data_IF_187646556606
#
_entry.id   IF_187646556606
#
_cell.length_a   1.000
_cell.length_b   1.000
_cell.length_c   1.000
_cell.angle_alpha   90.00
_cell.angle_beta   90.00
_cell.angle_gamma   90.00
#
_symmetry.space_group_name_H-M   'P 1'
#
loop_
_entity.id
_entity.type
_entity.pdbx_description
1 polymer ?
#
# COMPACT_ATOMS: atom_id res chain seq x y z
N UNK A 1 22.07 25.61 -0.59
CA UNK A 1 20.49 25.38 -0.97
C UNK A 1 19.80 25.73 -1.93
N UNK A 2 19.52 24.42 -2.38
CA UNK A 2 18.47 24.28 -3.21
C UNK A 2 17.04 24.05 -3.33
N UNK A 3 16.16 24.50 -3.43
CA UNK A 3 15.01 24.57 -3.34
C UNK A 3 13.67 24.07 -4.47
N UNK A 4 13.09 22.93 -4.17
CA UNK A 4 12.32 22.41 -4.73
C UNK A 4 10.81 23.44 -4.90
N UNK A 5 10.99 24.34 -5.56
CA UNK A 5 10.04 25.09 -5.97
C UNK A 5 8.63 24.68 -6.51
N UNK A 6 7.69 24.75 -6.37
CA UNK A 6 6.20 24.30 -7.14
C UNK A 6 5.43 25.25 -6.43
N UNK A 7 4.02 24.55 -7.44
CA UNK A 7 2.61 24.95 -7.08
C UNK A 7 1.57 23.70 -7.29
N UNK A 8 1.24 24.22 -5.91
CA UNK A 8 -0.27 22.88 -5.60
C UNK A 8 -1.53 23.50 -6.02
N UNK A 9 -2.13 23.01 -7.20
CA UNK A 9 -3.55 23.34 -7.65
C UNK A 9 -4.32 22.01 -7.46
N UNK A 10 -5.71 22.01 -7.81
CA UNK A 10 -6.63 21.37 -7.58
C UNK A 10 -6.51 20.88 -9.18
N UNK A 11 -6.85 19.79 -9.13
CA UNK A 11 -6.82 18.82 -10.53
C UNK A 11 -8.00 19.17 -11.71
N UNK A 12 -7.56 19.33 -12.64
CA UNK A 12 -8.55 20.19 -13.45
C UNK A 12 -9.12 21.29 -13.77
N UNK A 13 -8.71 22.03 -12.27
CA UNK A 13 -8.37 23.77 -12.55
C UNK A 13 -7.20 24.39 -11.63
N UNK A 14 -6.94 25.29 -12.10
CA UNK A 14 -6.09 26.21 -11.84
C UNK A 14 -6.15 26.97 -10.54
N UNK A 15 -6.88 26.58 -9.99
CA UNK A 15 -7.18 26.92 -8.56
C UNK A 15 -5.97 26.46 -7.51
N UNK A 16 -5.65 27.77 -6.80
CA UNK A 16 -4.64 26.99 -5.30
C UNK A 16 -4.78 26.41 -4.81
N UNK A 17 -4.47 25.45 -3.91
CA UNK A 17 -4.28 24.48 -3.11
C UNK A 17 -3.84 25.06 -1.52
N UNK A 18 -4.16 26.06 -0.71
CA UNK A 18 -3.32 26.35 0.65
C UNK A 18 -3.55 25.35 2.01
N UNK A 19 -2.68 25.39 2.42
CA UNK A 19 -2.48 24.52 3.80
C UNK A 19 -2.09 23.14 3.97
N UNK A 20 -1.69 22.75 2.12
CA UNK A 20 -1.03 21.60 1.80
C UNK A 20 -0.45 21.04 2.54
N UNK A 21 0.37 20.08 2.83
CA UNK A 21 1.73 19.48 3.22
C UNK A 21 2.12 18.86 2.47
N UNK A 22 3.51 19.46 1.60
CA UNK A 22 4.36 19.16 0.83
C UNK A 22 5.45 18.13 1.50
N UNK A 23 5.70 17.07 1.26
CA UNK A 23 6.97 16.34 1.37
C UNK A 23 8.03 16.05 0.36
N UNK A 24 9.11 16.09 -0.07
CA UNK A 24 10.18 15.90 -1.07
C UNK A 24 10.90 14.58 -0.25
N UNK A 25 11.41 13.61 -1.46
CA UNK A 25 12.06 12.81 -1.19
C UNK A 25 13.20 12.48 -2.57
N UNK A 26 14.46 11.96 -1.96
CA UNK A 26 15.48 12.08 -2.81
C UNK A 26 15.51 10.63 -3.31
N UNK A 27 15.04 10.13 -4.65
CA UNK A 27 15.52 8.77 -5.51
C UNK A 27 17.14 8.52 -5.24
N UNK A 28 17.12 7.62 -4.51
CA UNK A 28 18.14 6.69 -4.44
C UNK A 28 18.58 5.33 -5.43
N UNK A 29 19.55 4.77 -5.56
CA UNK A 29 19.25 3.27 -6.29
C UNK A 29 20.56 2.62 -5.57
N UNK A 30 20.34 1.45 -4.81
CA UNK A 30 21.03 0.38 -3.83
C UNK A 30 21.14 -0.73 -5.32
N UNK A 31 22.83 -0.65 -5.46
CA UNK A 31 23.55 -1.31 -6.23
C UNK A 31 23.59 -2.94 -4.83
N UNK A 32 22.67 -4.00 -4.98
CA UNK A 32 23.12 -4.94 -4.32
C UNK A 32 24.60 -6.11 -4.28
N UNK A 33 24.77 -5.59 -5.89
CA UNK A 33 26.08 -6.12 -6.24
C UNK A 33 27.12 -5.31 -7.14
N UNK A 34 28.41 -5.55 -7.58
CA UNK A 34 28.80 -4.74 -8.51
C UNK A 34 28.17 -5.08 -10.11
N UNK A 35 27.76 -4.34 -10.39
CA UNK A 35 27.33 -3.93 -11.92
C UNK A 35 28.14 -3.20 -12.64
N UNK A 36 27.29 -3.67 -14.22
CA UNK A 36 28.24 -2.82 -15.21
C UNK A 36 27.67 -1.45 -15.45
N UNK A 37 28.29 -0.68 -15.25
CA UNK A 37 27.94 1.11 -16.10
C UNK A 37 28.09 1.01 -17.42
N UNK A 38 27.35 1.77 -18.05
CA UNK A 38 26.87 1.88 -19.59
C UNK A 38 26.82 3.55 -19.72
N UNK A 39 27.30 3.56 -20.97
CA UNK A 39 27.53 5.05 -21.57
C UNK A 39 25.89 5.66 -21.97
N UNK A 40 25.34 4.60 -22.09
CA UNK A 40 23.39 4.73 -22.72
C UNK A 40 22.73 3.80 -21.87
N UNK A 41 21.29 4.40 -22.02
CA UNK A 41 20.79 3.34 -21.32
C UNK A 41 20.09 2.15 -22.07
N UNK A 42 20.88 0.75 -22.52
CA UNK A 42 21.42 -0.09 -23.33
C UNK A 42 22.13 -0.65 -23.00
N UNK A 43 21.79 -1.89 -23.70
CA UNK A 43 22.87 -3.15 -22.75
C UNK A 43 23.99 -2.97 -24.03
N UNK A 44 23.64 -2.56 -25.08
CA UNK A 44 24.67 -2.88 -26.27
C UNK A 44 25.61 -1.14 -26.21
N UNK A 45 25.21 -0.50 -25.31
CA UNK A 45 26.22 0.76 -25.05
C UNK A 45 27.65 0.25 -24.46
N UNK A 46 28.61 1.37 -25.28
CA UNK A 46 30.21 1.11 -24.27
C UNK A 46 29.78 0.84 -22.81
N UNK A 47 30.65 0.06 -22.27
CA UNK A 47 30.70 -0.27 -20.77
C UNK A 47 31.90 0.77 -20.38
N UNK A 48 31.23 1.76 -19.30
CA UNK A 48 32.68 2.31 -18.65
C UNK A 48 33.18 2.08 -17.68
N UNK A 49 32.45 1.12 -16.85
CA UNK A 49 33.57 0.24 -16.01
C UNK A 49 32.15 -0.56 -15.08
N UNK A 50 32.84 -0.96 -13.95
CA UNK A 50 31.88 -1.98 -12.93
C UNK A 50 31.80 -0.61 -12.03
N UNK A 51 30.68 -0.33 -11.18
CA UNK A 51 30.69 0.19 -9.73
C UNK A 51 30.42 -1.22 -8.93
N UNK A 52 30.82 -0.99 -7.67
CA UNK A 52 30.89 -1.29 -6.39
C UNK A 52 29.29 -1.15 -5.99
N UNK A 53 29.06 -2.27 -5.11
CA UNK A 53 27.91 -3.01 -4.29
C UNK A 53 27.81 -1.37 -3.64
N UNK A 54 26.43 -0.30 -2.87
CA UNK A 54 26.46 0.77 -2.21
C UNK A 54 25.24 1.18 -2.92
N UNK A 55 24.74 2.86 -2.29
CA UNK A 55 23.79 3.57 -2.57
C UNK A 55 24.66 4.50 -3.62
N UNK A 56 23.43 5.10 -4.84
CA UNK A 56 23.97 6.21 -5.72
C UNK A 56 22.64 6.93 -5.86
N UNK A 57 22.87 8.60 -6.33
CA UNK A 57 22.18 8.91 -6.58
C UNK A 57 21.50 8.89 -7.73
N UNK A 58 19.77 8.69 -7.85
CA UNK A 58 19.40 8.26 -9.33
C UNK A 58 18.64 9.64 -9.77
N UNK A 59 19.54 10.24 -10.89
CA UNK A 59 19.45 11.25 -12.17
C UNK A 59 18.13 10.98 -12.83
N UNK A 60 18.12 9.74 -13.45
CA UNK A 60 16.75 9.67 -14.72
C UNK A 60 16.41 8.19 -14.35
N UNK A 61 15.42 7.89 -14.84
CA UNK A 61 14.77 6.60 -14.84
C UNK A 61 13.65 6.02 -16.00
N UNK A 62 14.62 5.06 -16.87
CA UNK A 62 14.39 4.84 -18.36
C UNK A 62 13.28 3.10 -18.01
N UNK A 63 12.24 3.49 -18.21
CA UNK A 63 11.92 1.82 -17.62
C UNK A 63 11.37 1.42 -19.40
N UNK A 64 11.87 0.28 -19.84
CA UNK A 64 11.70 -0.73 -20.62
C UNK A 64 12.08 0.05 -21.98
N UNK A 65 13.16 0.08 -22.36
CA UNK A 65 13.14 0.41 -23.48
C UNK A 65 13.86 -0.69 -24.36
N UNK A 66 12.74 -1.06 -25.02
CA UNK A 66 12.50 -1.82 -26.25
C UNK A 66 12.25 -3.47 -26.25
N UNK A 67 13.72 -3.95 -24.99
CA UNK A 67 14.51 -5.44 -24.95
C UNK A 67 14.07 -5.96 -23.52
N UNK A 68 13.54 -4.86 -22.28
CA UNK A 68 13.07 -5.66 -21.77
C UNK A 68 13.18 -5.32 -20.56
N UNK A 69 14.52 -4.50 -20.75
CA UNK A 69 15.49 -3.73 -19.45
C UNK A 69 15.19 -2.69 -18.46
N UNK A 70 15.51 -2.34 -17.29
CA UNK A 70 15.26 -1.11 -16.90
C UNK A 70 16.66 -0.53 -16.27
N UNK A 71 16.63 1.14 -17.22
CA UNK A 71 18.02 1.67 -16.95
C UNK A 71 17.79 2.94 -15.73
N UNK A 72 18.92 3.31 -14.99
CA UNK A 72 18.57 3.90 -14.26
C UNK A 72 19.94 4.39 -14.48
N UNK A 73 19.94 6.05 -14.69
CA UNK A 73 21.19 7.28 -15.04
C UNK A 73 21.61 7.51 -13.21
N UNK A 74 22.68 7.35 -12.84
CA UNK A 74 23.34 7.67 -11.42
C UNK A 74 24.61 8.37 -11.61
N UNK A 75 24.75 8.97 -10.82
CA UNK A 75 25.99 9.91 -10.19
C UNK A 75 27.23 9.18 -10.07
N UNK A 76 28.22 8.72 -10.52
CA UNK A 76 29.61 8.52 -10.21
C UNK A 76 30.73 9.03 -10.13
N UNK A 77 31.42 8.55 -8.99
CA UNK A 77 32.73 9.59 -8.76
C UNK A 77 33.84 8.49 -9.10
N UNK A 78 33.96 7.54 -9.61
CA UNK A 78 34.76 6.01 -9.13
C UNK A 78 34.81 5.85 -10.97
N UNK A 79 34.26 6.02 -11.67
CA UNK A 79 34.59 5.78 -12.97
C UNK A 79 34.70 7.38 -13.91
N UNK A 80 35.30 7.29 -15.27
CA UNK A 80 35.66 7.95 -16.22
C UNK A 80 34.62 8.62 -16.54
N UNK A 81 34.11 10.15 -15.88
CA UNK A 81 32.71 10.70 -16.03
C UNK A 81 32.37 10.93 -14.69
N UNK A 82 31.14 11.73 -14.47
CA UNK A 82 30.06 12.33 -13.60
C UNK A 82 29.25 11.14 -13.57
N UNK A 83 28.54 10.62 -14.64
CA UNK A 83 27.38 9.99 -14.12
C UNK A 83 27.58 8.89 -15.34
N UNK A 84 26.60 7.81 -14.93
CA UNK A 84 26.35 6.67 -15.89
C UNK A 84 25.25 5.60 -15.44
N UNK A 85 25.17 4.78 -16.71
CA UNK A 85 23.59 4.13 -16.58
C UNK A 85 23.77 2.68 -15.87
N UNK A 86 22.89 2.30 -15.65
CA UNK A 86 22.93 1.26 -14.69
C UNK A 86 21.56 0.08 -15.32
N UNK A 87 21.62 -0.63 -15.37
CA UNK A 87 20.75 -1.59 -15.88
C UNK A 87 20.61 -2.16 -14.60
N UNK A 88 19.48 -1.20 -13.64
CA UNK A 88 18.42 -1.52 -12.72
C UNK A 88 17.56 -3.08 -12.53
N UNK A 89 16.79 -3.04 -14.02
CA UNK A 89 16.58 -4.44 -14.13
C UNK A 89 16.98 -5.57 -15.27
N UNK A 90 16.76 -6.40 -15.77
CA UNK A 90 16.47 -6.93 -16.57
C UNK A 90 15.29 -8.13 -16.78
N UNK A 91 14.48 -8.19 -17.63
CA UNK A 91 13.30 -8.57 -17.31
C UNK A 91 12.41 -8.84 -16.16
N UNK A 92 12.26 -9.89 -15.95
CA UNK A 92 11.56 -10.21 -13.89
C UNK A 92 12.84 -10.45 -13.12
N UNK A 93 14.43 -9.96 -13.12
CA UNK A 93 15.38 -9.75 -12.37
C UNK A 93 15.82 -8.52 -11.94
N UNK A 94 15.75 -7.99 -10.28
CA UNK A 94 15.98 -6.87 -10.15
C UNK A 94 17.61 -7.24 -9.85
N UNK A 95 18.63 -6.59 -10.37
CA UNK A 95 19.89 -6.15 -10.19
C UNK A 95 19.98 -5.35 -8.73
N UNK A 96 19.58 -3.71 -8.80
CA UNK A 96 19.63 -2.93 -8.06
C UNK A 96 18.09 -2.17 -7.85
N UNK A 97 18.05 -1.85 -6.61
CA UNK A 97 16.81 -1.56 -6.30
C UNK A 97 16.45 0.14 -6.00
N UNK A 98 15.48 0.59 -6.61
CA UNK A 98 15.50 2.14 -5.98
C UNK A 98 14.15 2.41 -5.49
N UNK A 99 14.69 3.34 -4.27
CA UNK A 99 13.94 3.44 -2.58
C UNK A 99 13.71 5.24 -2.87
N UNK A 100 13.01 5.82 -2.63
CA UNK A 100 12.50 7.45 -2.09
C UNK A 100 13.53 7.20 -0.27
N UNK A 101 14.00 8.44 -0.45
CA UNK A 101 14.60 8.92 1.32
C UNK A 101 14.08 10.20 1.64
N UNK A 102 13.15 9.93 2.66
CA UNK A 102 12.90 11.69 2.95
C UNK A 102 13.88 12.77 2.84
N UNK A 103 13.51 13.78 2.29
CA UNK A 103 14.22 14.87 2.65
C UNK A 103 14.46 15.62 4.11
N UNK A 104 15.48 16.50 4.56
CA UNK A 104 15.45 16.90 5.89
C UNK A 104 14.53 17.70 6.38
N UNK A 105 14.21 18.50 5.32
CA UNK A 105 13.08 19.83 5.59
C UNK A 105 11.50 18.95 5.26
N UNK A 106 10.91 17.46 5.77
CA UNK A 106 9.58 17.52 5.41
C UNK A 106 8.13 18.75 6.32
N UNK A 107 7.04 18.40 5.41
CA UNK A 107 5.45 19.17 5.78
C UNK A 107 6.22 20.32 5.40
N UNK A 108 6.33 21.01 4.50
CA UNK A 108 6.24 22.21 3.68
C UNK A 108 5.03 22.58 3.72
N UNK A 109 4.43 23.66 4.28
CA UNK A 109 2.93 24.38 3.48
C UNK A 109 2.75 24.96 2.69
N UNK A 110 1.93 24.46 2.24
CA UNK A 110 1.45 25.61 0.71
C UNK A 110 1.12 26.88 1.23
N UNK A 111 1.27 27.49 0.51
CA UNK A 111 0.71 28.96 0.63
C UNK A 111 -0.72 29.43 0.12
N UNK A 112 -0.60 30.74 0.35
CA UNK A 112 -2.19 30.93 -0.35
C UNK A 112 -2.45 30.99 -1.79
N UNK A 113 -1.19 31.29 -2.38
CA UNK A 113 -1.66 31.16 -4.03
C UNK A 113 -0.82 29.38 -4.38
N UNK A 114 -1.10 28.59 -3.37
CA UNK A 114 -0.78 26.99 -3.41
C UNK A 114 1.10 27.37 -3.96
N UNK A 115 1.66 27.82 -3.80
CA UNK A 115 3.26 27.83 -3.99
C UNK A 115 4.07 27.69 -2.36
N UNK A 116 4.80 26.50 -2.95
CA UNK A 116 5.39 26.22 -1.92
C UNK A 116 7.15 26.12 -2.15
N UNK A 117 8.02 25.75 -1.30
CA UNK A 117 9.38 25.61 -1.67
C UNK A 117 9.83 24.38 -0.84
N UNK A 118 10.24 23.22 -0.95
CA UNK A 118 11.03 22.20 -0.19
C UNK A 118 11.87 22.37 -0.17
N UNK A 119 13.09 22.60 0.47
CA UNK A 119 14.66 22.72 1.01
C UNK A 119 15.33 21.03 0.70
N UNK A 120 16.36 20.76 -0.16
CA UNK A 120 17.05 19.97 -0.80
C UNK A 120 18.05 19.96 0.55
N UNK A 121 18.35 20.23 1.54
CA UNK A 121 19.63 20.40 2.41
C UNK A 121 20.77 19.90 1.79
N UNK A 122 21.71 20.08 0.84
CA UNK A 122 23.00 19.52 0.05
C UNK A 122 23.70 19.40 1.62
N UNK A 123 23.89 19.38 2.92
CA UNK A 123 25.12 19.76 3.81
C UNK A 123 23.97 19.12 4.72
N UNK A 124 23.22 18.86 5.54
CA UNK A 124 22.50 17.85 6.55
C UNK A 124 22.26 16.87 6.21
N UNK A 125 23.34 16.06 6.37
CA UNK A 125 23.08 14.53 6.42
C UNK A 125 21.91 14.13 6.91
N UNK A 126 20.81 13.97 6.45
CA UNK A 126 19.96 13.37 6.48
C UNK A 126 20.21 12.22 7.60
N UNK A 127 19.71 11.61 8.77
CA UNK A 127 20.17 11.31 9.60
C UNK A 127 19.73 9.23 8.97
N UNK A 128 20.55 8.49 8.78
CA UNK A 128 20.90 7.42 8.37
C UNK A 128 20.94 7.31 6.50
N UNK A 129 20.80 8.39 5.98
CA UNK A 129 21.12 8.85 4.64
C UNK A 129 22.56 8.46 4.66
N UNK A 130 23.31 7.49 3.75
CA UNK A 130 24.90 7.30 3.31
C UNK A 130 25.22 8.75 2.81
N UNK A 131 26.38 9.73 3.49
CA UNK A 131 27.07 10.78 2.06
C UNK A 131 27.30 10.04 1.19
N UNK A 132 26.46 10.77 0.36
CA UNK A 132 26.73 10.02 -0.93
C UNK A 132 28.14 10.71 -1.39
N UNK A 133 29.30 10.06 -1.99
CA UNK A 133 30.37 11.13 -2.81
C UNK A 133 29.66 11.81 -3.45
N UNK A 134 30.07 13.04 -3.72
CA UNK A 134 29.79 14.15 -4.69
C UNK A 134 27.92 14.33 -5.23
N UNK A 135 27.17 14.72 -4.10
CA UNK A 135 25.99 15.19 -4.82
C UNK A 135 26.25 16.08 -5.86
N UNK A 136 25.45 14.91 -6.65
CA UNK A 136 25.16 15.80 -7.81
C UNK A 136 24.60 17.11 -7.94
N UNK A 137 24.62 17.80 -8.75
CA UNK A 137 23.97 19.18 -9.17
C UNK A 137 22.45 18.95 -9.64
N UNK A 138 22.42 17.49 -10.44
CA UNK A 138 21.20 17.39 -10.65
C UNK A 138 20.65 15.86 -9.69
N UNK A 139 19.72 15.58 -9.50
CA UNK A 139 19.20 14.68 -9.22
C UNK A 139 17.53 14.18 -9.23
N UNK A 140 17.08 12.79 -9.56
CA UNK A 140 15.64 13.07 -8.88
C UNK A 140 14.77 12.98 -7.87
N UNK A 141 13.89 13.62 -7.47
CA UNK A 141 13.10 14.43 -6.51
C UNK A 141 12.02 13.70 -6.64
N UNK A 142 11.52 13.14 -5.70
CA UNK A 142 9.98 13.17 -6.06
C UNK A 142 8.91 13.86 -4.76
N UNK A 143 8.18 14.62 -4.82
CA UNK A 143 7.18 15.50 -4.34
C UNK A 143 5.68 15.03 -4.40
N UNK A 144 5.20 14.91 -2.54
CA UNK A 144 4.07 14.67 -2.64
C UNK A 144 3.39 15.71 -1.99
N UNK A 145 2.59 15.96 -1.65
CA UNK A 145 1.29 16.93 -1.48
C UNK A 145 -0.06 16.32 -0.81
N UNK A 146 -0.09 16.68 0.59
CA UNK A 146 -1.67 15.78 0.99
C UNK A 146 -2.16 16.67 1.57
N UNK A 147 -3.44 16.88 1.28
CA UNK A 147 -4.11 17.88 1.91
C UNK A 147 -5.73 17.38 2.33
N UNK A 148 -6.08 17.75 3.40
CA UNK A 148 -7.52 17.13 3.56
C UNK A 148 -8.69 17.37 2.48
N UNK A 149 -9.06 16.63 2.42
CA UNK A 149 -10.67 16.77 1.13
C UNK A 149 -10.08 16.56 -0.44
N UNK A 150 -8.83 16.10 -0.28
CA UNK A 150 -8.20 15.49 -1.34
C UNK A 150 -7.35 14.55 -1.75
N UNK A 151 -7.21 13.92 -2.83
CA UNK A 151 -6.24 12.83 -3.06
C UNK A 151 -4.84 13.45 -2.95
N UNK A 152 -3.69 12.71 -2.55
CA UNK A 152 -2.59 12.75 -2.62
C UNK A 152 -2.05 13.36 -4.06
N UNK A 153 -1.63 14.05 -3.81
CA UNK A 153 -0.99 14.60 -5.30
C UNK A 153 0.56 14.28 -5.38
N UNK A 154 1.44 13.60 -6.37
CA UNK A 154 2.71 13.19 -6.94
C UNK A 154 3.09 13.87 -8.08
N UNK A 155 4.53 14.34 -8.01
CA UNK A 155 5.38 14.85 -8.98
C UNK A 155 5.28 13.01 -9.88
N UNK A 156 5.09 13.01 -11.24
CA UNK A 156 5.13 11.80 -11.70
C UNK A 156 5.95 11.25 -12.66
N UNK A 157 7.34 12.34 -12.59
CA UNK A 157 8.44 12.25 -12.79
C UNK A 157 9.48 13.35 -12.28
N UNK A 158 10.05 13.01 -11.76
CA UNK A 158 11.21 14.21 -11.09
C UNK A 158 12.20 14.85 -11.75
N UNK A 159 12.64 15.87 -11.91
CA UNK A 159 13.54 16.43 -12.69
C UNK A 159 13.77 16.39 -14.12
N UNK A 160 12.94 18.05 -14.75
CA UNK A 160 14.15 18.82 -15.51
C UNK A 160 13.00 20.45 -16.16
N UNK A 161 11.60 20.19 -14.97
CA UNK A 161 11.06 21.57 -15.05
C UNK A 161 10.66 22.32 -13.81
N UNK A 162 11.79 22.63 -13.21
CA UNK A 162 11.08 23.76 -12.08
C UNK A 162 9.91 25.10 -12.92
N UNK A 163 9.30 25.81 -12.29
CA UNK A 163 8.65 25.17 -10.73
C UNK A 163 7.85 23.87 -11.19
N UNK A 164 7.77 22.94 -10.14
CA UNK A 164 7.08 21.46 -9.95
C UNK A 164 5.51 21.80 -10.13
N UNK A 165 4.57 21.67 -10.80
CA UNK A 165 3.16 21.38 -10.65
C UNK A 165 2.84 20.40 -10.12
N UNK A 166 2.27 20.48 -8.93
CA UNK A 166 1.22 19.22 -8.53
C UNK A 166 -0.21 19.42 -8.67
N UNK A 167 -1.13 18.47 -9.41
CA UNK A 167 -2.33 18.81 -9.48
C UNK A 167 -3.33 17.77 -8.29
N UNK A 168 -3.86 17.93 -7.25
CA UNK A 168 -4.81 17.03 -6.55
C UNK A 168 -6.22 16.96 -6.49
N UNK A 169 -6.76 15.96 -7.08
CA UNK A 169 -8.39 15.87 -6.89
C UNK A 169 -9.17 16.06 -6.11
N UNK A 170 -9.78 16.88 -6.02
CA UNK A 170 -10.91 16.76 -4.82
C UNK A 170 -11.77 15.65 -4.32
N UNK A 171 -12.08 15.74 -2.67
CA UNK A 171 -12.66 14.16 -2.28
C UNK A 171 -13.56 14.80 -1.12
N UNK A 172 -14.49 15.50 -1.11
CA UNK A 172 -15.51 16.10 -0.02
C UNK A 172 -15.99 14.85 1.04
N UNK A 173 -15.93 13.77 0.43
CA UNK A 173 -15.96 12.21 1.38
C UNK A 173 -14.85 11.43 1.00
N UNK A 174 -14.15 11.77 2.28
CA UNK A 174 -13.04 10.64 2.37
C UNK A 174 -12.13 10.22 3.62
N UNK A 175 -11.58 8.96 3.64
CA UNK A 175 -10.91 9.04 4.86
C UNK A 175 -9.92 8.40 5.31
N UNK A 176 -8.93 8.65 6.10
CA UNK A 176 -7.44 8.18 5.99
C UNK A 176 -7.18 6.94 5.57
N UNK A 177 -6.26 6.30 4.69
CA UNK A 177 -6.00 5.05 4.62
C UNK A 177 -5.04 4.41 6.00
N UNK A 178 -4.43 5.53 6.84
CA UNK A 178 -4.10 4.95 7.82
C UNK A 178 -5.59 4.17 9.05
N UNK A 179 -6.25 4.77 8.86
CA UNK A 179 -7.79 4.64 9.54
C UNK A 179 -7.96 3.38 9.42
N UNK A 180 -8.45 2.71 8.12
CA UNK A 180 -8.64 1.82 7.16
C UNK A 180 -7.22 0.61 7.96
N UNK A 181 -6.42 0.97 7.72
CA UNK A 181 -5.09 0.45 8.37
C UNK A 181 -5.36 -0.26 9.60
N UNK A 182 -5.54 1.06 10.19
CA UNK A 182 -5.97 0.68 11.99
C UNK A 182 -6.75 -0.25 12.23
N UNK A 183 -8.06 -0.30 11.32
CA UNK A 183 -9.02 -1.23 11.67
C UNK A 183 -8.41 -2.92 11.54
N UNK A 184 -7.66 -3.16 10.96
CA UNK A 184 -6.79 -4.68 10.30
C UNK A 184 -6.58 -5.58 11.86
N UNK A 185 -6.44 -4.89 12.77
CA UNK A 185 -5.83 -5.65 14.58
C UNK A 185 -7.21 -6.08 14.72
N UNK A 186 -8.30 -5.75 14.66
CA UNK A 186 -9.25 -6.51 15.28
C UNK A 186 -9.97 -7.08 14.82
N UNK A 187 -9.12 -7.86 13.42
CA UNK A 187 -9.18 -8.94 12.66
C UNK A 187 -7.97 -10.07 13.44
N UNK A 188 -7.68 -9.82 14.15
CA UNK A 188 -6.62 -10.52 14.57
C UNK A 188 -7.27 -11.91 15.44
N UNK A 189 -6.29 -13.02 14.82
CA UNK A 189 -7.35 -14.08 15.37
C UNK A 189 -8.91 -14.88 14.72
N UNK A 190 -9.22 -13.92 13.51
CA UNK A 190 -10.40 -14.29 12.82
C UNK A 190 -10.20 -15.08 11.68
N UNK A 191 -11.13 -15.90 11.63
CA UNK A 191 -10.70 -17.24 10.39
C UNK A 191 -12.04 -16.96 9.35
N UNK A 192 -11.43 -17.20 8.15
CA UNK A 192 -12.49 -17.42 7.14
C UNK A 192 -13.78 -18.48 7.70
N UNK A 193 -14.76 -18.34 7.01
CA UNK A 193 -16.39 -19.06 7.36
C UNK A 193 -15.78 -20.14 7.24
N UNK A 194 -16.26 -21.40 8.37
CA UNK A 194 -15.95 -22.56 8.12
C UNK A 194 -16.51 -23.32 7.23
N UNK A 195 -15.72 -24.06 6.18
CA UNK A 195 -16.09 -25.06 5.44
C UNK A 195 -17.05 -26.17 6.45
N UNK A 196 -18.50 -25.83 5.51
CA UNK A 196 -19.09 -27.02 6.12
C UNK A 196 -19.77 -27.96 5.25
N UNK A 197 -19.77 -29.65 5.46
CA UNK A 197 -20.58 -30.67 4.83
C UNK A 197 -20.90 -30.03 3.77
N UNK A 198 -21.36 -30.34 2.73
CA UNK A 198 -22.10 -29.71 1.61
C UNK A 198 -23.52 -30.74 1.43
N UNK A 199 -23.19 -31.66 2.05
CA UNK A 199 -24.59 -32.94 1.94
C UNK A 199 -25.53 -32.75 3.57
N UNK A 200 -25.18 -31.77 4.10
CA UNK A 200 -26.30 -31.25 5.26
C UNK A 200 -26.70 -30.02 4.92
N UNK A 201 -27.95 -29.95 4.41
CA UNK A 201 -28.80 -28.48 4.35
C UNK A 201 -29.63 -28.45 5.15
N UNK A 202 -29.52 -28.65 6.07
CA UNK A 202 -30.60 -28.04 6.98
C UNK A 202 -30.12 -27.42 8.28
N UNK A 203 -28.38 -27.35 8.32
CA UNK A 203 -28.18 -26.14 9.25
C UNK A 203 -28.00 -24.77 8.36
N UNK A 204 -28.12 -23.58 8.77
CA UNK A 204 -28.28 -22.20 7.83
C UNK A 204 -26.62 -22.27 7.79
N UNK A 205 -26.16 -21.22 6.49
CA UNK A 205 -25.14 -20.76 6.65
C UNK A 205 -24.44 -20.00 7.88
N UNK A 206 -23.90 -20.58 8.34
CA UNK A 206 -23.02 -19.93 9.37
C UNK A 206 -23.02 -18.55 9.19
N UNK A 207 -24.07 -17.04 9.83
CA UNK A 207 -23.59 -15.89 9.51
C UNK A 207 -22.24 -15.39 9.55
N UNK A 208 -21.92 -14.73 9.06
CA UNK A 208 -20.22 -14.45 9.52
C UNK A 208 -20.40 -12.62 9.96
N UNK A 209 -19.12 -12.11 10.68
CA UNK A 209 -19.73 -11.35 12.21
C UNK A 209 -18.82 -9.77 11.54
N UNK A 210 -19.46 -9.42 12.45
CA UNK A 210 -18.10 -8.14 12.59
C UNK A 210 -17.30 -8.04 13.86
N UNK A 211 -15.93 -7.78 13.49
CA UNK A 211 -15.29 -7.35 15.16
C UNK A 211 -15.56 -6.13 15.85
N UNK A 212 -16.81 -5.50 15.31
CA UNK A 212 -17.45 -4.02 15.74
C UNK A 212 -18.25 -3.66 15.19
N UNK A 213 -19.29 -2.98 15.90
CA UNK A 213 -20.19 -2.31 15.23
C UNK A 213 -19.98 -1.21 14.23
N UNK A 214 -21.25 -1.97 13.13
CA UNK A 214 -20.85 -1.10 12.08
C UNK A 214 -22.16 -0.60 11.11
N UNK A 215 -23.06 -0.43 12.32
CA UNK A 215 -24.83 -0.09 12.29
C UNK A 215 -25.67 -1.26 11.81
N UNK A 216 -25.46 -2.11 11.99
CA UNK A 216 -26.14 -3.82 11.99
C UNK A 216 -26.34 -4.26 12.67
N UNK A 217 -27.52 -5.10 13.66
CA UNK A 217 -27.04 -6.59 14.13
C UNK A 217 -27.10 -7.41 13.47
N UNK A 218 -26.18 -8.86 13.36
CA UNK A 218 -26.55 -10.17 13.26
C UNK A 218 -27.50 -10.70 13.75
N UNK A 219 -28.12 -11.73 13.67
CA UNK A 219 -28.75 -12.63 14.27
C UNK A 219 -27.68 -13.50 14.03
N UNK A 220 -27.04 -14.09 15.13
CA UNK A 220 -26.42 -15.62 14.59
C UNK A 220 -27.86 -16.86 15.44
N UNK A 221 -27.07 -17.95 14.13
CA UNK A 221 -27.82 -19.25 14.32
C UNK A 221 -27.55 -19.44 15.74
N UNK A 222 -28.71 -20.56 16.07
CA UNK A 222 -28.97 -21.81 17.43
C UNK A 222 -27.53 -22.19 17.20
N UNK A 223 -26.95 -22.85 16.48
CA UNK A 223 -25.64 -23.73 16.35
C UNK A 223 -24.28 -23.11 16.14
N UNK A 224 -24.59 -21.61 16.13
CA UNK A 224 -23.27 -20.65 16.19
C UNK A 224 -22.03 -20.74 17.11
N UNK A 225 -20.98 -21.14 17.15
CA UNK A 225 -19.72 -21.44 17.66
C UNK A 225 -19.73 -20.32 18.33
N UNK A 226 -19.31 -20.09 19.89
CA UNK A 226 -18.99 -18.86 20.40
C UNK A 226 -17.58 -19.12 21.14
N UNK A 227 -16.94 -17.66 21.06
CA UNK A 227 -16.80 -16.21 20.11
C UNK A 227 -17.17 -16.71 18.84
N UNK A 228 -17.65 -15.85 17.98
CA UNK A 228 -18.08 -15.65 16.98
C UNK A 228 -17.13 -14.90 16.28
N UNK A 229 -15.99 -15.57 15.66
CA UNK A 229 -14.47 -15.15 15.25
C UNK A 229 -14.52 -15.39 13.65
N UNK A 230 -15.53 -15.47 12.89
CA UNK A 230 -15.37 -15.74 11.69
C UNK A 230 -15.58 -14.56 10.75
N UNK A 231 -15.32 -14.03 9.39
CA UNK A 231 -15.86 -13.59 8.43
C UNK A 231 -15.83 -14.21 7.09
N UNK A 232 -16.22 -13.62 6.52
CA UNK A 232 -15.79 -14.12 4.80
C UNK A 232 -15.26 -12.65 3.85
N UNK A 233 -15.40 -12.90 2.66
CA UNK A 233 -15.25 -11.94 1.81
C UNK A 233 -15.75 -10.55 1.71
N UNK A 234 -16.83 -10.86 1.74
CA UNK A 234 -18.13 -9.65 1.80
C UNK A 234 -17.82 -9.17 2.75
N UNK A 235 -18.07 -9.88 4.46
CA UNK A 235 -18.15 -9.10 5.78
C UNK A 235 -17.06 -8.47 6.26
N UNK A 236 -15.72 -8.75 5.58
CA UNK A 236 -14.38 -8.31 5.97
C UNK A 236 -14.40 -6.61 5.25
N UNK A 237 -14.54 -6.83 3.81
CA UNK A 237 -14.79 -5.74 2.67
C UNK A 237 -15.64 -4.55 3.40
N UNK A 238 -16.96 -5.18 3.93
CA UNK A 238 -17.80 -4.45 4.88
C UNK A 238 -17.78 -3.87 5.83
N UNK A 239 -16.99 -4.22 6.78
CA UNK A 239 -16.63 -3.84 8.14
C UNK A 239 -15.98 -3.01 8.00
N UNK A 240 -14.75 -3.59 7.22
CA UNK A 240 -13.11 -2.12 7.08
C UNK A 240 -13.89 -1.04 7.01
N UNK A 241 -14.26 -0.80 5.30
CA UNK A 241 -15.08 0.26 4.71
C UNK A 241 -16.12 1.21 5.77
N UNK A 242 -17.18 0.44 6.08
CA UNK A 242 -18.38 0.87 6.66
C UNK A 242 -17.63 1.52 8.06
N UNK A 243 -17.05 1.12 8.46
CA UNK A 243 -16.30 1.18 10.32
C UNK A 243 -15.39 2.70 9.94
N UNK A 244 -14.47 2.59 8.89
CA UNK A 244 -14.04 3.62 8.48
C UNK A 244 -14.29 4.72 8.16
N UNK A 245 -15.09 4.81 7.33
CA UNK A 245 -16.17 6.33 7.06
C UNK A 245 -16.79 6.54 8.06
N UNK A 246 -17.73 5.96 9.02
CA UNK A 246 -18.28 5.99 10.39
C UNK A 246 -17.65 6.57 11.61
N UNK A 247 -16.42 6.25 11.96
CA UNK A 247 -15.23 7.34 12.60
C UNK A 247 -14.79 8.14 11.77
N UNK A 248 -15.17 8.36 10.54
CA UNK A 248 -13.97 9.57 10.10
C UNK A 248 -15.13 10.83 10.02
N UNK A 249 -16.42 10.95 10.37
CA UNK A 249 -17.03 12.44 10.47
C UNK A 249 -17.05 13.26 9.58
N UNK A 250 -16.36 13.01 8.57
CA UNK A 250 -16.68 13.67 7.43
C UNK A 250 -17.68 14.41 6.80
N UNK A 251 -18.69 13.50 6.82
CA UNK A 251 -20.71 13.98 6.87
C UNK A 251 -21.23 12.85 7.18
N UNK A 252 -22.81 12.80 7.33
CA UNK A 252 -23.86 12.24 7.95
C UNK A 252 -23.60 10.92 6.71
N UNK A 253 -22.80 10.33 7.16
CA UNK A 253 -22.62 8.04 6.90
C UNK A 253 -23.46 7.64 7.55
N UNK A 254 -24.20 7.50 6.83
CA UNK A 254 -25.39 5.62 7.42
C UNK A 254 -25.04 4.78 6.75
N UNK A 255 -25.22 3.62 7.14
CA UNK A 255 -25.24 1.68 6.49
C UNK A 255 -26.20 1.39 7.52
N UNK A 256 -26.94 0.88 6.75
CA UNK A 256 -28.18 -0.05 7.36
C UNK A 256 -28.49 -1.59 6.22
N UNK A 257 -29.61 -2.23 6.85
CA UNK A 257 -29.67 -3.56 6.77
C UNK A 257 -30.02 -3.72 5.09
N UNK A 258 -30.57 -2.99 4.25
CA UNK A 258 -30.55 -2.68 3.03
C UNK A 258 -29.09 -2.62 1.83
N UNK A 259 -28.63 -1.87 2.61
CA UNK A 259 -27.08 -1.67 2.29
C UNK A 259 -26.42 -2.77 2.51
N UNK A 260 -26.51 -3.44 3.76
CA UNK A 260 -25.96 -4.76 4.15
C UNK A 260 -26.33 -5.82 2.82
N UNK A 261 -27.26 -5.95 2.48
CA UNK A 261 -28.25 -6.76 1.97
C UNK A 261 -28.27 -7.09 0.48
N UNK A 262 -27.29 -5.27 -0.24
CA UNK A 262 -26.99 -5.63 -1.34
C UNK A 262 -25.70 -5.79 -1.54
N UNK A 263 -24.59 -5.49 -0.42
CA UNK A 263 -23.11 -6.06 -0.08
C UNK A 263 -23.11 -7.29 -0.15
N UNK A 264 -23.92 -8.58 0.25
CA UNK A 264 -23.89 -9.81 0.21
C UNK A 264 -23.85 -10.71 -0.81
N UNK A 265 -22.89 -11.25 -1.16
CA UNK A 265 -23.23 -11.99 -2.08
C UNK A 265 -23.77 -13.81 -1.84
N UNK A 266 -24.81 -13.52 -1.74
CA UNK A 266 -25.46 -14.54 -0.76
C UNK A 266 -25.71 -15.72 -1.97
N UNK A 267 -26.60 -15.31 -3.31
CA UNK A 267 -26.91 -16.40 -4.59
C UNK A 267 -26.68 -15.57 -6.06
N UNK A 268 -24.88 -15.79 -6.39
CA UNK A 268 -24.15 -15.12 -7.20
C UNK A 268 -25.07 -15.40 -8.76
N UNK A 269 -25.24 -16.35 -8.75
CA UNK A 269 -26.40 -16.76 -9.80
C UNK A 269 -27.61 -16.21 -10.38
N UNK A 270 -28.26 -15.83 -9.15
CA UNK A 270 -29.46 -14.98 -8.93
C UNK A 270 -29.52 -13.70 -8.62
N UNK A 271 -28.86 -13.33 -8.28
CA UNK A 271 -28.41 -11.88 -8.04
C UNK A 271 -26.84 -11.12 -8.90
N UNK A 272 -27.37 -10.54 -10.22
CA UNK A 272 -25.92 -10.17 -10.70
C UNK A 272 -25.76 -8.72 -9.87
N UNK A 273 -26.04 -8.49 -8.37
CA UNK A 273 -25.43 -7.19 -8.10
C UNK A 273 -24.28 -7.05 -7.27
N UNK A 274 -23.42 -6.16 -7.86
CA UNK A 274 -22.54 -5.91 -7.48
C UNK A 274 -21.84 -4.91 -5.90
N UNK A 275 -21.44 -5.69 -4.53
CA UNK A 275 -21.08 -5.14 -3.45
C UNK A 275 -20.44 -3.74 -3.67
N UNK A 276 -19.90 -3.69 -5.21
CA UNK A 276 -18.71 -2.11 -5.70
C UNK A 276 -19.85 -1.31 -6.15
N UNK A 277 -21.35 -1.37 -6.46
CA UNK A 277 -21.85 -0.28 -6.67
C UNK A 277 -22.41 0.15 -5.62
N UNK A 278 -22.66 -0.86 -4.34
CA UNK A 278 -23.15 -0.29 -3.29
C UNK A 278 -22.15 0.64 -2.72
N UNK A 279 -21.49 0.62 -2.90
CA UNK A 279 -19.90 1.14 -2.29
C UNK A 279 -19.98 2.92 -3.15
N UNK A 280 -20.35 2.80 -4.49
CA UNK A 280 -20.55 3.77 -5.14
C UNK A 280 -21.60 4.73 -4.51
N UNK A 281 -22.62 3.66 -4.74
CA UNK A 281 -23.95 4.82 -4.05
C UNK A 281 -23.92 5.29 -2.68
N UNK A 282 -22.48 4.88 -1.87
CA UNK A 282 -22.56 5.33 -0.84
C UNK A 282 -21.98 6.46 -0.29
N UNK A 283 -21.30 6.74 -1.45
CA UNK A 283 -19.86 7.66 -1.87
C UNK A 283 -19.15 7.41 -1.42
N UNK A 284 -18.46 5.95 -0.94
CA UNK A 284 -17.58 5.33 -0.65
C UNK A 284 -16.03 5.43 -1.58
N UNK A 285 -16.38 5.13 -2.90
CA UNK A 285 -15.67 5.12 -3.98
C UNK A 285 -15.99 5.35 -5.55
N UNK A 286 -15.14 5.54 -6.54
CA UNK A 286 -15.36 6.04 -7.80
C UNK A 286 -15.19 5.26 -8.49
N UNK A 287 -16.00 4.98 -9.50
CA UNK A 287 -15.76 4.10 -10.72
C UNK A 287 -14.27 4.05 -11.43
N UNK A 288 -14.00 3.15 -11.35
CA UNK A 288 -12.83 3.14 -12.50
C UNK A 288 -12.91 1.76 -13.55
N UNK A 289 -11.92 2.17 -14.77
CA UNK A 289 -12.19 1.06 -15.65
C UNK A 289 -11.55 -0.39 -15.30
N UNK A 290 -12.65 -1.41 -15.58
CA UNK A 290 -12.67 -2.64 -15.14
C UNK A 290 -11.19 -3.53 -16.00
N UNK A 291 -10.75 -2.97 -16.94
CA UNK A 291 -9.66 -3.59 -18.03
C UNK A 291 -8.32 -2.72 -17.80
N UNK A 292 -8.29 -2.01 -16.96
CA UNK A 292 -6.95 -0.82 -16.78
C UNK A 292 -6.63 -1.41 -15.74
N UNK A 293 -5.18 -1.19 -15.48
CA UNK A 293 -4.58 -1.07 -13.70
C UNK A 293 -5.35 -0.64 -12.96
N UNK A 294 -5.20 -1.36 -11.64
CA UNK A 294 -6.39 -0.56 -11.35
C UNK A 294 -5.37 0.46 -10.26
N UNK A 295 -6.15 1.53 -10.03
CA UNK A 295 -5.33 2.60 -8.79
C UNK A 295 -4.99 1.77 -7.49
N UNK A 296 -3.76 1.91 -6.37
CA UNK A 296 -3.92 1.52 -5.35
C UNK A 296 -5.60 1.59 -4.59
N UNK A 297 -6.04 0.80 -3.81
CA UNK A 297 -7.20 0.92 -3.13
C UNK A 297 -8.15 0.71 -3.50
N UNK A 298 -8.12 -0.38 -4.72
CA UNK A 298 -9.58 -1.07 -5.64
C UNK A 298 -10.36 -1.94 -5.08
N UNK A 299 -11.88 -1.15 -4.64
CA UNK A 299 -12.45 -2.37 -4.07
C UNK A 299 -12.66 -3.13 -5.31
N UNK A 300 -12.89 -4.60 -5.01
CA UNK A 300 -13.34 -5.69 -6.58
C UNK A 300 -13.92 -6.16 -5.94
N UNK A 301 -15.40 -6.28 -6.92
CA UNK A 301 -16.37 -7.25 -6.83
C UNK A 301 -15.77 -8.53 -8.33
N UNK A 302 -15.53 -9.61 -8.14
CA UNK A 302 -15.87 -10.79 -9.22
C UNK A 302 -16.23 -11.58 -9.38
N UNK A 303 -16.76 -12.24 -10.28
CA UNK A 303 -17.90 -13.44 -10.80
C UNK A 303 -16.92 -14.59 -11.45
N UNK A 304 -16.91 -15.79 -11.21
CA UNK A 304 -16.50 -16.92 -12.26
C UNK A 304 -17.56 -18.34 -12.01
N UNK A 305 -17.21 -18.44 -13.35
CA UNK A 305 -18.00 -20.15 -13.09
C UNK A 305 -16.79 -21.11 -12.23
N UNK A 306 -17.55 -21.41 -11.27
CA UNK A 306 -16.56 -23.23 -10.84
C UNK A 306 -17.22 -23.99 -11.12
N UNK A 307 -16.36 -25.16 -11.19
CA UNK A 307 -17.08 -26.20 -10.85
C UNK A 307 -16.77 -27.22 -9.40
N UNK A 308 -18.32 -27.62 -9.42
CA UNK A 308 -18.67 -28.90 -8.48
C UNK A 308 -18.86 -29.99 -8.57
N UNK A 309 -18.63 -30.77 -7.29
CA UNK A 309 -19.68 -32.10 -7.90
C UNK A 309 -21.05 -32.42 -7.28
N UNK A 310 -21.84 -32.63 -8.01
CA UNK A 310 -23.25 -32.45 -7.38
C UNK A 310 -23.23 -34.16 -6.01
N UNK A 311 -24.33 -33.95 -5.63
CA UNK A 311 -24.65 -35.38 -4.71
C UNK A 311 -24.34 -36.43 -5.69
N UNK A 312 -24.42 -36.88 -6.66
CA UNK A 312 -24.08 -38.28 -7.60
C UNK A 312 -22.68 -38.14 -8.25
N UNK A 313 -22.03 -37.12 -7.54
CA UNK A 313 -20.10 -36.95 -8.12
C UNK A 313 -20.13 -36.78 -9.53
N UNK A 314 -21.15 -36.03 -9.76
CA UNK A 314 -21.20 -35.34 -11.59
C UNK A 314 -21.18 -33.98 -11.29
N UNK A 315 -19.62 -33.96 -12.61
CA UNK A 315 -19.57 -32.73 -12.63
C UNK A 315 -20.64 -31.37 -13.33
N UNK A 316 -20.74 -30.19 -12.48
CA UNK A 316 -21.48 -29.73 -12.46
C UNK A 316 -20.83 -28.48 -12.41
N UNK A 317 -21.38 -26.77 -13.05
CA UNK A 317 -21.15 -25.60 -12.57
C UNK A 317 -21.94 -24.63 -11.93
N UNK A 318 -21.60 -23.81 -11.26
CA UNK A 318 -22.03 -22.87 -10.41
C UNK A 318 -21.22 -21.60 -10.43
N UNK A 319 -21.67 -20.24 -10.05
CA UNK A 319 -21.12 -19.03 -10.51
C UNK A 319 -20.77 -18.68 -9.14
N UNK A 320 -19.78 -18.45 -8.71
CA UNK A 320 -19.20 -17.77 -7.38
C UNK A 320 -18.47 -16.48 -7.71
N UNK A 321 -19.27 -16.17 -6.70
CA UNK A 321 -18.58 -14.09 -6.68
C UNK A 321 -18.15 -13.92 -5.50
N UNK A 322 -17.16 -13.37 -5.62
CA UNK A 322 -15.71 -12.54 -4.63
C UNK A 322 -15.43 -11.67 -4.36
N UNK A 323 -15.51 -10.68 -3.43
CA UNK A 323 -15.03 -9.54 -3.37
C UNK A 323 -14.00 -9.32 -2.55
N UNK A 324 -12.67 -8.12 -2.86
CA UNK A 324 -11.47 -8.05 -2.40
C UNK A 324 -11.16 -6.90 -2.63
N UNK A 325 -10.39 -6.65 -2.32
CA UNK A 325 -9.68 -4.94 -1.83
C UNK A 325 -7.97 -5.30 -2.75
N UNK A 326 -7.58 -4.59 -3.96
CA UNK A 326 -6.21 -4.31 -4.56
C UNK A 326 -6.12 -3.37 -3.85
N UNK A 327 -5.33 -3.13 -2.76
CA UNK A 327 -4.42 -1.96 -1.39
C UNK A 327 -3.39 -1.25 -2.66
N UNK A 328 -2.51 -2.29 -3.68
CA UNK A 328 -1.36 -1.60 -4.19
C UNK A 328 -1.47 -2.31 -4.98
N UNK A 329 -0.56 -2.16 -6.15
CA UNK A 329 -0.08 -2.16 -7.80
C UNK A 329 1.53 -1.93 -8.02
N UNK A 330 2.17 -2.52 -8.00
CA UNK A 330 3.61 -2.54 -8.35
C UNK A 330 3.40 -1.84 -9.76
N UNK A 331 3.92 -0.67 -10.60
CA UNK A 331 3.82 -0.37 -11.83
C UNK A 331 5.06 -1.17 -12.51
N UNK A 332 6.14 -1.47 -12.32
CA UNK A 332 6.65 -2.14 -13.36
C UNK A 332 6.07 -3.71 -13.29
N UNK A 333 5.63 -4.28 -12.56
CA UNK A 333 5.39 -6.11 -12.51
C UNK A 333 4.13 -6.04 -12.73
N UNK A 334 3.13 -5.02 -12.76
CA UNK A 334 1.69 -5.60 -12.76
C UNK A 334 1.32 -6.04 -11.26
N UNK A 335 2.18 -6.58 -10.14
CA UNK A 335 1.77 -7.45 -9.00
C UNK A 335 0.93 -6.35 -8.49
N UNK A 336 0.07 -7.21 -8.11
CA UNK A 336 -0.98 -6.80 -7.22
C UNK A 336 -1.48 -7.57 -5.87
N UNK A 337 -1.00 -6.19 -4.91
CA UNK A 337 -1.13 -6.45 -3.35
C UNK A 337 -2.47 -6.63 -2.98
N UNK A 338 -2.95 -7.73 -2.67
CA UNK A 338 -4.66 -8.48 -2.39
C UNK A 338 -4.93 -7.82 -0.93
N UNK A 339 -6.00 -7.30 -0.81
CA UNK A 339 -5.96 -7.53 0.72
C UNK A 339 -7.25 -8.06 1.06
N UNK A 340 -8.01 -9.35 1.05
CA UNK A 340 -9.18 -10.01 1.50
C UNK A 340 -8.97 -11.30 2.41
N UNK A 341 -10.22 -11.56 2.76
CA UNK A 341 -10.73 -12.87 3.23
C UNK A 341 -10.45 -13.73 2.48
N UNK A 342 -10.13 -15.21 2.60
CA UNK A 342 -9.96 -16.10 1.48
C UNK A 342 -9.46 -17.42 1.89
N UNK A 343 -10.15 -18.60 1.79
CA UNK A 343 -9.33 -19.66 2.39
C UNK A 343 -9.53 -20.55 0.59
N UNK A 344 -9.53 -20.04 -0.23
CA UNK A 344 -9.14 -20.07 -1.91
C UNK A 344 -7.73 -19.93 -2.20
N UNK A 345 -6.92 -19.02 -1.51
CA UNK A 345 -5.66 -19.07 -1.40
C UNK A 345 -5.13 -18.72 0.08
N UNK A 346 -5.59 -19.97 0.55
CA UNK A 346 -4.22 -20.34 1.94
C UNK A 346 -4.62 -19.16 2.64
N UNK A 347 -5.56 -18.49 2.63
CA UNK A 347 -5.69 -17.43 3.64
C UNK A 347 -7.20 -18.25 4.84
N UNK A 348 -6.63 -18.07 6.35
CA UNK A 348 -8.42 -18.38 7.09
C UNK A 348 -8.31 -17.16 7.99
N UNK A 349 -8.95 -16.48 7.17
CA UNK A 349 -9.50 -14.70 7.74
C UNK A 349 -8.93 -13.84 6.74
N UNK A 350 -8.97 -12.21 7.19
CA UNK A 350 -8.39 -11.53 6.53
C UNK A 350 -7.12 -11.40 6.67
N UNK A 351 -6.32 -10.99 5.77
CA UNK A 351 -4.89 -10.91 4.90
C UNK A 351 -4.50 -10.75 3.34
N UNK A 352 -3.46 -10.63 3.15
CA UNK A 352 -2.54 -10.59 2.05
C UNK A 352 -2.99 -11.76 0.84
N UNK A 353 -3.53 -11.33 0.11
CA UNK A 353 -3.04 -13.37 -0.89
C UNK A 353 -1.72 -13.25 -1.14
N UNK A 354 -1.40 -14.92 -0.73
CA UNK A 354 0.23 -15.28 -1.03
C UNK A 354 0.85 -14.70 -0.02
N UNK A 355 0.62 -13.63 0.77
CA UNK A 355 1.73 -13.61 2.11
C UNK A 355 1.57 -13.70 3.19
N UNK A 356 0.03 -14.11 3.46
CA UNK A 356 -0.38 -14.23 5.23
C UNK A 356 -1.36 -13.81 5.77
N UNK A 357 -1.93 -14.25 6.98
CA UNK A 357 -3.04 -13.46 7.63
C UNK A 357 -2.46 -12.21 8.09
N UNK A 358 -3.63 -11.19 8.45
CA UNK A 358 -3.41 -9.95 9.26
C UNK A 358 -2.14 -10.67 10.32
N UNK A 359 -2.29 -11.26 11.72
CA UNK A 359 -1.68 -11.89 12.54
C UNK A 359 0.09 -12.23 11.93
N UNK A 360 0.54 -12.02 10.45
CA UNK A 360 1.83 -12.51 10.14
C UNK A 360 2.09 -11.02 10.18
N UNK A 361 1.49 -10.14 9.95
CA UNK A 361 2.31 -8.69 9.71
C UNK A 361 1.59 -7.63 11.17
N UNK A 362 0.56 -7.90 12.06
CA UNK A 362 0.40 -7.23 13.35
C UNK A 362 1.81 -7.29 13.88
N UNK A 363 2.27 -5.92 15.05
CA UNK A 363 3.18 -5.78 15.46
C UNK A 363 4.94 -6.14 14.90
N UNK A 364 4.72 -6.17 13.77
CA UNK A 364 5.74 -6.16 12.75
C UNK A 364 6.29 -4.78 12.74
N UNK A 365 5.22 -3.59 12.34
CA UNK A 365 5.61 -2.21 13.05
C UNK A 365 4.90 -1.37 14.11
N UNK A 366 5.50 -0.50 14.20
CA UNK A 366 4.73 0.35 15.46
C UNK A 366 4.34 1.72 14.97
N UNK A 367 3.24 2.20 15.56
CA UNK A 367 2.80 3.25 14.97
C UNK A 367 2.46 4.31 16.31
N UNK A 368 3.53 5.45 16.27
CA UNK A 368 2.80 6.60 17.30
C UNK A 368 1.60 6.73 17.03
N UNK A 369 0.88 7.14 18.45
CA UNK A 369 -0.63 7.19 18.20
C UNK A 369 -0.97 8.91 18.11
N UNK A 370 0.13 9.57 18.24
CA UNK A 370 0.01 10.86 17.96
C UNK A 370 0.55 11.87 16.67
N UNK A 371 1.51 11.53 16.23
CA UNK A 371 1.87 11.93 14.82
C UNK A 371 1.84 11.47 14.01
N UNK A 372 1.44 9.53 14.07
CA UNK A 372 1.35 8.80 12.88
C UNK A 372 2.63 8.05 12.39
N UNK A 373 3.57 8.79 12.92
CA UNK A 373 4.78 8.02 12.62
C UNK A 373 5.34 6.47 12.79
N UNK A 374 5.69 5.61 11.66
CA UNK A 374 5.54 4.52 11.86
C UNK A 374 6.82 3.76 12.24
N UNK A 375 7.40 3.50 12.83
CA UNK A 375 8.79 2.84 13.05
C UNK A 375 8.52 1.26 11.98
N UNK A 376 9.48 1.19 11.72
CA UNK A 376 10.19 0.50 10.33
C UNK A 376 11.64 -0.37 11.17
N UNK A 377 11.34 -1.59 11.36
CA UNK A 377 12.77 -2.69 12.20
C UNK A 377 13.42 -2.41 10.77
N UNK A 378 12.97 -2.37 9.83
CA UNK A 378 13.89 -3.13 8.71
C UNK A 378 14.89 -1.46 8.32
N UNK A 379 14.51 -0.49 8.47
CA UNK A 379 14.98 1.18 8.85
C UNK A 379 16.08 1.50 10.33
N UNK A 380 15.22 0.80 11.35
CA UNK A 380 15.43 1.56 12.85
C UNK A 380 16.03 2.61 13.17
N UNK A 381 16.28 3.24 13.53
CA UNK A 381 16.44 4.81 14.22
C UNK A 381 17.64 4.77 14.54
N UNK A 382 19.01 5.08 13.55
CA UNK A 382 20.02 5.34 13.60
C UNK A 382 20.79 6.51 14.23
N UNK A 383 19.58 7.60 14.03
CA UNK A 383 19.87 8.79 14.58
C UNK A 383 19.89 8.93 16.04
N UNK A 384 19.06 8.07 16.69
CA UNK A 384 18.66 8.05 18.40
C UNK A 384 19.65 6.75 18.52
N UNK A 385 20.53 5.99 18.23
CA UNK A 385 21.03 5.18 18.24
C UNK A 385 20.40 3.41 17.95
N UNK A 386 19.54 3.55 17.29
CA UNK A 386 19.01 2.20 17.21
C UNK A 386 19.36 1.72 15.65
N UNK A 387 19.94 0.52 15.61
CA UNK A 387 20.24 0.30 14.46
C UNK A 387 19.30 -0.27 13.22
N UNK A 388 19.61 -0.51 11.81
CA UNK A 388 18.65 -1.09 10.76
C UNK A 388 18.29 -2.51 11.51
N UNK A 389 17.48 -3.27 10.97
CA UNK A 389 16.84 -4.29 11.42
C UNK A 389 16.43 -4.60 12.70
N UNK A 390 16.84 -3.93 13.82
CA UNK A 390 16.42 -4.08 15.12
C UNK A 390 14.51 -4.19 15.23
N UNK A 391 14.15 -5.23 15.72
CA UNK A 391 12.52 -4.86 16.11
C UNK A 391 12.08 -4.17 17.22
N UNK A 392 10.76 -3.94 17.15
CA UNK A 392 10.67 -3.07 18.01
C UNK A 392 10.14 -3.52 19.30
N UNK A 393 9.74 -5.03 19.22
CA UNK A 393 9.17 -5.98 20.54
C UNK A 393 10.21 -7.64 19.97
N UNK A 394 10.39 -7.87 21.43
CA UNK A 394 10.63 -9.38 21.03
C UNK A 394 9.51 -10.42 20.67
N UNK A 395 9.51 -10.94 19.85
CA UNK A 395 8.46 -12.21 19.15
C UNK A 395 8.52 -13.52 19.58
N UNK A 396 9.46 -13.85 20.42
CA UNK A 396 9.58 -15.28 21.05
C UNK A 396 9.68 -15.49 22.82
N UNK A 397 8.31 -16.53 22.74
CA UNK A 397 7.59 -16.45 24.15
C UNK A 397 8.84 -17.42 24.77
N UNK A 398 9.57 -18.02 23.91
CA UNK A 398 10.09 -19.00 24.82
C UNK A 398 11.87 -18.96 24.80
N UNK A 399 12.50 -17.23 25.14
CA UNK A 399 13.56 -17.22 25.50
C UNK A 399 13.92 -16.31 26.75
N UNK A 400 14.50 -16.97 27.73
CA UNK A 400 14.37 -17.01 29.30
C UNK A 400 15.55 -15.60 29.32
N UNK A 401 14.69 -14.20 28.85
CA UNK A 401 14.88 -13.09 29.52
C UNK A 401 16.30 -11.85 28.75
N UNK A 402 15.61 -10.72 29.00
CA UNK A 402 15.05 -9.48 28.13
C UNK A 402 15.63 -8.47 27.47
N UNK A 403 14.88 -7.41 26.84
CA UNK A 403 13.19 -7.11 26.76
C UNK A 403 13.83 -6.59 25.30
N UNK A 404 12.40 -5.89 24.93
CA UNK A 404 12.34 -5.04 23.30
C UNK A 404 13.63 -4.80 23.55
N UNK A 405 14.01 -4.48 21.84
CA UNK A 405 15.25 -4.44 21.16
C UNK A 405 15.51 -2.85 21.24
N UNK A 406 14.60 -2.02 21.00
CA UNK A 406 14.99 -0.80 21.17
C UNK A 406 14.88 -0.21 22.98
N UNK A 407 15.86 0.30 22.80
CA UNK A 407 15.24 1.21 24.31
C UNK A 407 14.39 1.61 25.06
N UNK A 408 13.99 1.59 25.98
CA UNK A 408 12.86 1.95 26.73
C UNK A 408 12.52 3.69 26.73
N UNK A 409 13.71 4.26 26.99
CA UNK A 409 13.87 5.64 26.63
C UNK A 409 13.79 6.32 25.47
N UNK A 410 13.41 5.43 24.21
CA UNK A 410 13.69 5.82 23.21
C UNK A 410 12.05 6.27 23.02
N UNK A 411 12.37 7.50 22.71
CA UNK A 411 10.54 8.76 22.26
C UNK A 411 10.36 8.34 20.69
N UNK A 412 9.52 8.74 20.21
CA UNK A 412 9.28 9.43 18.49
C UNK A 412 10.28 10.59 17.99
N UNK A 413 11.03 10.19 16.93
CA UNK A 413 11.80 11.11 16.37
C UNK A 413 11.09 12.33 16.24
N UNK A 414 9.36 12.24 15.97
CA UNK A 414 9.08 13.03 15.43
C UNK A 414 8.62 14.32 16.92
N UNK A 415 8.05 13.61 17.63
CA UNK A 415 7.11 14.34 18.79
C UNK A 415 7.68 14.15 19.52
N UNK A 416 8.52 13.27 20.26
CA UNK A 416 8.56 13.21 21.44
C UNK A 416 8.16 12.14 22.46
N UNK A 417 6.91 11.46 21.72
CA UNK A 417 6.23 10.57 22.26
C UNK A 417 6.33 9.08 22.95
N UNK A 418 6.55 8.94 24.05
CA UNK A 418 7.08 7.30 24.73
C UNK A 418 6.74 6.50 23.87
N UNK A 419 7.77 5.52 23.79
CA UNK A 419 7.60 4.22 23.23
C UNK A 419 6.12 3.55 23.66
N UNK A 420 6.30 3.72 24.78
CA UNK A 420 4.84 2.84 25.52
C UNK A 420 3.42 2.93 25.04
N UNK A 421 3.51 4.00 23.97
CA UNK A 421 2.23 5.11 23.49
C UNK A 421 1.94 4.28 22.19
N UNK A 422 3.25 3.31 21.58
CA UNK A 422 3.42 3.15 20.53
C UNK A 422 1.82 1.87 20.24
N UNK A 423 1.33 1.81 19.28
CA UNK A 423 0.46 0.66 18.86
C UNK A 423 0.82 -0.05 17.93
N UNK A 424 0.85 -1.48 17.99
CA UNK A 424 1.01 -2.36 16.91
C UNK A 424 0.44 -1.97 15.51
N UNK A 425 0.96 -1.34 14.36
CA UNK A 425 0.67 -1.72 13.35
C UNK A 425 0.75 -2.43 11.85
N UNK A 426 -0.22 -3.11 11.30
CA UNK A 426 -0.07 -4.11 10.00
C UNK A 426 0.28 -3.50 8.58
N UNK A 427 1.40 -3.86 8.30
CA UNK A 427 2.18 -3.48 6.87
C UNK A 427 2.47 -4.77 6.33
N UNK A 428 2.56 -4.68 5.49
CA UNK A 428 3.07 -5.55 4.50
C UNK A 428 4.49 -5.79 4.35
N UNK A 429 5.40 -6.85 3.94
CA UNK A 429 6.96 -6.39 3.12
C UNK A 429 7.19 -5.44 2.37
N UNK A 430 8.06 -4.36 2.64
CA UNK A 430 8.38 -3.38 1.45
C UNK A 430 8.49 -3.92 -0.32
N UNK A 431 9.23 -4.82 -0.30
CA UNK A 431 9.71 -5.35 -1.08
C UNK A 431 8.20 -6.90 -1.83
N UNK A 432 7.07 -6.91 -1.07
CA UNK A 432 6.24 -8.28 -1.24
C UNK A 432 5.95 -8.38 -2.94
N UNK A 433 5.80 -7.24 -3.60
CA UNK A 433 6.24 -7.53 -5.58
C UNK A 433 6.98 -8.06 -5.85
N UNK A 434 8.08 -8.78 -5.06
CA UNK A 434 9.06 -9.39 -5.26
C UNK A 434 8.89 -11.32 -4.87
N UNK A 435 8.15 -11.35 -4.51
CA UNK A 435 7.48 -12.56 -4.08
C UNK A 435 6.47 -13.27 -5.63
N UNK A 436 7.01 -14.50 -6.30
CA UNK A 436 6.63 -15.44 -7.69
C UNK A 436 4.82 -15.75 -6.81
N UNK A 437 4.88 -15.09 -5.70
CA UNK A 437 3.61 -15.96 -5.53
C UNK A 437 2.31 -15.00 -5.83
N UNK A 438 2.57 -13.62 -6.01
CA UNK A 438 1.90 -12.33 -5.97
C UNK A 438 1.17 -12.17 -7.06
N UNK A 439 0.01 -12.39 -7.93
CA UNK A 439 -0.27 -12.38 -9.15
C UNK A 439 -0.13 -11.14 -9.57
N UNK A 440 -0.29 -11.07 -10.73
CA UNK A 440 0.17 -9.47 -11.74
C UNK A 440 -1.88 -9.66 -12.58
N UNK A 441 -1.73 -8.29 -12.72
CA UNK A 441 -2.52 -7.78 -13.51
C UNK A 441 -3.26 -8.72 -14.74
N UNK A 442 -2.64 -9.15 -15.69
CA UNK A 442 -2.95 -10.21 -16.32
C UNK A 442 -3.31 -11.24 -16.03
N UNK A 443 -2.78 -12.21 -15.05
CA UNK A 443 -3.39 -13.37 -14.40
C UNK A 443 -5.15 -12.91 -13.75
N UNK A 444 -5.01 -11.97 -13.15
CA UNK A 444 -5.83 -11.46 -12.41
C UNK A 444 -7.10 -11.30 -13.20
N UNK A 445 -7.14 -10.70 -14.84
CA UNK A 445 -8.13 -10.84 -15.21
C UNK A 445 -8.30 -12.01 -16.11
N UNK A 446 -7.27 -13.12 -16.44
CA UNK A 446 -7.91 -14.46 -16.86
C UNK A 446 -8.66 -15.12 -16.08
N UNK A 447 -8.25 -14.76 -14.61
CA UNK A 447 -9.12 -15.39 -13.73
C UNK A 447 -10.34 -15.45 -12.91
N UNK A 448 -10.36 -13.77 -13.66
CA UNK A 448 -11.58 -13.33 -13.06
C UNK A 448 -12.19 -12.03 -14.22
N UNK A 449 -12.71 -13.38 -15.33
CA UNK A 449 -12.91 -12.61 -16.91
C UNK A 449 -14.18 -11.50 -16.51
N UNK A 450 -14.99 -11.79 -15.20
CA UNK A 450 -16.25 -11.19 -14.99
C UNK A 450 -15.92 -10.10 -13.71
N UNK A 451 -15.69 -8.91 -13.78
CA UNK A 451 -15.50 -8.12 -12.37
C UNK A 451 -16.00 -6.26 -12.72
N UNK A 452 -15.93 -5.96 -11.34
CA UNK A 452 -16.35 -4.78 -11.48
C UNK A 452 -15.52 -4.21 -9.95
N UNK A 453 -15.12 -2.72 -10.59
CA UNK A 453 -14.29 -2.00 -9.79
C UNK A 453 -14.18 -0.84 -9.42
N UNK A 454 -14.36 0.00 -8.00
CA UNK A 454 -14.34 1.39 -7.92
C UNK A 454 -13.26 1.63 -6.87
N UNK A 455 -12.48 2.78 -7.13
CA UNK A 455 -11.72 3.08 -6.62
C UNK A 455 -12.44 3.95 -5.17
N UNK A 456 -11.31 3.20 -3.83
CA UNK A 456 -11.52 3.87 -2.60
C UNK A 456 -11.47 5.52 -2.69
N UNK A 457 -12.24 6.35 -1.64
CA UNK A 457 -12.05 7.61 -1.72
C UNK A 457 -10.86 7.56 -0.52
N UNK A 458 -9.58 7.67 -0.72
CA UNK A 458 -8.90 7.93 0.26
C UNK A 458 -8.06 9.29 0.03
N UNK A 459 -7.91 9.91 1.02
CA UNK A 459 -6.80 11.77 0.78
C UNK A 459 -5.55 11.13 0.79
N UNK A 460 -5.09 10.27 1.91
CA UNK A 460 -3.83 10.06 1.59
C UNK A 460 -3.18 8.27 1.46
N UNK A 461 -2.02 7.90 0.95
CA UNK A 461 -1.39 7.03 0.88
C UNK A 461 -0.15 6.36 1.67
N UNK A 462 -0.15 6.81 2.43
CA UNK A 462 1.09 6.74 3.33
C UNK A 462 1.44 5.37 3.96
N UNK A 463 0.45 4.68 3.96
CA UNK A 463 1.15 2.78 4.32
C UNK A 463 2.01 2.59 3.47
N UNK A 464 1.57 2.59 2.49
CA UNK A 464 2.12 1.47 1.15
C UNK A 464 3.47 1.78 0.72
N UNK A 465 3.63 3.46 0.78
CA UNK A 465 4.70 4.26 0.19
C UNK A 465 6.07 4.36 0.97
#
# INVERSE_FOLDING_TARGET
>A
MTALDGVLVEQGTDTPIAGATVNGYRTLLRLARSLKAYAAARTTASVLGRLPVGERAALEVVNGPKDGADFVRVAVDELAGEEAWICSRWRATHYALLHDVPLVTTGTVTAADGSFAVETADSVAAPGVPALPGTPAEQLFRLRAVHEGHRDAESVRGYAAQPFHLAAEPLPVHVTEARLVDLLHHFDGWYYTPYRDPNDHDKGRFVPQYPFEIGITLKLDPGHPVPATYDDCCTFVEALLVRGWRDAAVAPFTWGAAQHGRAMIDRPAEKPFSPVEVLQDAGIADAVDADELPPPWTAVQTWRDVPYLDEDKKRKTTRAGHTLLIVDVHPETGRLLTLESNRSFGLNGPGFRSLGGVSVFLGSHFRCPNDGYVYDPALGDPAHGVAPGTPFKTTACWLWTPPETVPEDWTCPVDGTAKALFLPHCRPPRDWWASETVKNWDWFKAYYPERAMARIRLWDLRWLR
#
